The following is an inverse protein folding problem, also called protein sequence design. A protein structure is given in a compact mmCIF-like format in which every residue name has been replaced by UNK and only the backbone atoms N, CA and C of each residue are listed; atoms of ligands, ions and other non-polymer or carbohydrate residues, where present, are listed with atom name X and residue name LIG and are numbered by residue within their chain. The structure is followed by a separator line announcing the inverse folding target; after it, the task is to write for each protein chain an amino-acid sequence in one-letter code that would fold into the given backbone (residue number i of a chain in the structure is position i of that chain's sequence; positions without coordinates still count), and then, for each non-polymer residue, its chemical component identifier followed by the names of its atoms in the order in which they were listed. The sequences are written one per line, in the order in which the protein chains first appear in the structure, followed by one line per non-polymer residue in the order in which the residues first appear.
data_IF_572947032511
#
_entry.id   IF_572947032511
#
_cell.length_a   1.000
_cell.length_b   1.000
_cell.length_c   1.000
_cell.angle_alpha   90.00
_cell.angle_beta   90.00
_cell.angle_gamma   90.00
#
_symmetry.space_group_name_H-M   'P 1'
#
loop_
_entity.id
_entity.type
_entity.pdbx_description
1 polymer ?
#
# COMPACT_ATOMS: atom_id res chain seq x y z
N UNK A 1 19.81 -8.53 -7.58
CA UNK A 1 18.86 -8.00 -8.63
C UNK A 1 17.89 -6.99 -7.78
N UNK A 2 17.13 -6.42 -8.61
CA UNK A 2 16.24 -5.51 -7.88
C UNK A 2 14.65 -5.75 -8.57
N UNK A 3 14.05 -5.97 -8.08
CA UNK A 3 12.27 -6.32 -8.64
C UNK A 3 11.53 -5.53 -7.42
N UNK A 4 10.77 -5.07 -8.61
CA UNK A 4 9.75 -4.28 -7.77
C UNK A 4 8.01 -4.68 -8.32
N UNK A 5 6.96 -4.75 -7.36
CA UNK A 5 5.54 -5.23 -7.73
C UNK A 5 4.99 -4.68 -6.88
N UNK A 6 3.56 -4.23 -7.69
CA UNK A 6 2.48 -3.47 -6.62
C UNK A 6 1.47 -4.51 -6.26
N UNK A 7 1.27 -4.80 -4.63
CA UNK A 7 0.26 -5.33 -4.37
C UNK A 7 -0.69 -4.79 -3.72
N UNK A 8 -1.65 -5.86 -3.70
CA UNK A 8 -2.75 -5.19 -2.98
C UNK A 8 -3.20 -5.40 -1.28
N UNK A 9 -2.90 -4.96 -0.39
CA UNK A 9 -2.59 -4.80 0.56
C UNK A 9 -4.23 -5.76 1.62
N UNK A 10 -4.17 -6.20 2.98
CA UNK A 10 -5.60 -6.37 3.28
C UNK A 10 -6.27 -5.35 3.34
N UNK A 11 -8.33 -5.51 2.80
CA UNK A 11 -9.00 -4.69 3.03
C UNK A 11 -9.24 -4.56 4.31
N UNK A 12 -9.69 -3.00 4.63
CA UNK A 12 -9.94 -2.66 6.11
C UNK A 12 -11.17 -1.48 5.13
N UNK A 13 -12.46 -1.37 6.84
CA UNK A 13 -13.86 -0.83 6.28
C UNK A 13 -13.90 0.09 7.23
N UNK A 14 -14.99 1.16 7.08
CA UNK A 14 -15.03 2.50 7.77
C UNK A 14 -16.05 3.34 7.21
N UNK A 15 -17.43 3.50 7.87
CA UNK A 15 -18.43 3.96 7.54
C UNK A 15 -18.83 3.41 5.59
N UNK A 16 -19.03 2.55 5.85
CA UNK A 16 -19.63 1.66 4.42
C UNK A 16 -18.80 1.51 3.52
N UNK A 17 -17.07 2.19 3.79
CA UNK A 17 -16.66 2.18 2.69
C UNK A 17 -15.41 1.50 2.68
N UNK A 18 -15.64 0.53 1.65
CA UNK A 18 -13.60 -0.26 1.49
C UNK A 18 -12.31 0.09 0.89
N UNK A 19 -11.99 -0.29 1.87
CA UNK A 19 -10.29 0.77 1.48
C UNK A 19 -9.11 -0.66 0.89
N UNK A 20 -8.42 -0.89 0.09
CA UNK A 20 -7.87 -1.69 -0.61
C UNK A 20 -6.58 -0.97 -0.84
N UNK A 21 -5.57 -0.81 0.37
CA UNK A 21 -4.09 -0.69 0.31
C UNK A 21 -3.85 -0.78 -1.00
N UNK A 22 -2.71 -0.05 -2.05
CA UNK A 22 -1.69 -0.75 -2.51
C UNK A 22 -0.57 -0.21 -2.48
N UNK A 23 0.50 -1.50 -2.38
CA UNK A 23 2.11 -0.86 -1.64
C UNK A 23 2.83 -2.00 -2.40
N UNK A 24 3.72 -0.96 -2.65
CA UNK A 24 4.66 -1.01 -3.65
C UNK A 24 5.50 -2.06 -2.95
N UNK A 25 6.33 -3.35 -3.42
CA UNK A 25 7.36 -4.46 -2.66
C UNK A 25 8.50 -3.93 -3.44
N UNK A 26 9.52 -3.74 -3.01
CA UNK A 26 10.66 -3.91 -2.95
C UNK A 26 11.74 -4.85 -2.89
N UNK A 27 11.97 -6.07 -3.45
CA UNK A 27 12.81 -7.03 -3.35
C UNK A 27 13.95 -6.66 -3.86
N UNK A 28 14.96 -6.53 -3.07
CA UNK A 28 16.75 -6.43 -3.32
C UNK A 28 17.47 -8.40 -3.07
N UNK A 29 17.90 -8.62 -3.79
CA UNK A 29 18.66 -10.06 -3.93
C UNK A 29 19.68 -9.78 -4.50
N UNK A 30 20.74 -10.12 -2.72
CA UNK A 30 22.22 -10.33 -3.39
C UNK A 30 22.58 -11.76 -3.11
N UNK A 31 23.85 -11.44 -3.11
CA UNK A 31 24.53 -13.38 -3.13
C UNK A 31 24.23 -13.75 -1.45
N UNK A 32 24.42 -13.15 -0.71
CA UNK A 32 24.35 -13.42 0.66
C UNK A 32 23.21 -13.35 1.74
N UNK A 33 22.43 -12.53 0.95
CA UNK A 33 21.17 -11.73 1.62
C UNK A 33 20.19 -11.56 0.78
N UNK A 34 19.19 -11.19 1.08
CA UNK A 34 17.82 -10.48 0.52
C UNK A 34 16.99 -9.36 1.12
N UNK A 35 16.62 -8.74 1.35
CA UNK A 35 15.70 -7.85 1.55
C UNK A 35 14.52 -7.59 1.01
N UNK A 36 13.73 -7.28 2.03
CA UNK A 36 12.12 -6.62 1.28
C UNK A 36 11.68 -4.74 1.84
N UNK A 37 11.28 -4.28 1.39
CA UNK A 37 11.06 -2.71 1.17
C UNK A 37 9.50 -2.65 0.88
N UNK A 38 8.81 -2.46 1.80
CA UNK A 38 7.25 -1.78 1.30
C UNK A 38 6.72 -0.43 1.86
N UNK A 39 6.58 0.24 0.75
CA UNK A 39 6.09 1.49 0.05
C UNK A 39 4.58 1.65 0.07
N UNK A 40 3.43 2.73 0.57
CA UNK A 40 2.04 2.49 0.46
C UNK A 40 2.09 3.35 -0.72
N UNK A 41 0.77 3.47 -1.63
CA UNK A 41 1.60 4.23 -2.97
C UNK A 41 0.17 4.85 -2.85
N UNK A 42 -1.21 3.76 -2.81
CA UNK A 42 -2.49 4.57 -2.90
C UNK A 42 -3.34 3.48 -1.98
N UNK A 43 -4.94 3.92 -1.98
CA UNK A 43 -6.24 3.08 -1.58
C UNK A 43 -6.96 3.33 -2.69
N UNK A 44 -7.53 1.63 -3.17
CA UNK A 44 -8.59 2.15 -3.87
C UNK A 44 -9.69 2.44 -2.63
N UNK A 45 -10.94 3.28 -3.46
CA UNK A 45 -11.54 2.67 -2.34
C UNK A 45 -13.29 2.64 -3.45
N UNK A 46 -13.69 1.87 -2.50
CA UNK A 46 -15.14 1.26 -3.05
C UNK A 46 -16.44 2.14 -2.12
N UNK A 47 -17.09 2.83 -2.38
CA UNK A 47 -17.91 3.07 -1.91
C UNK A 47 -19.47 3.52 -2.49
N UNK A 48 -20.42 2.26 -2.40
CA UNK A 48 -21.29 2.15 -2.87
C UNK A 48 -21.25 1.60 -4.22
N UNK A 49 -21.42 2.27 -5.11
CA UNK A 49 -20.83 2.29 -6.91
C UNK A 49 -19.55 2.52 -7.48
N UNK A 50 -19.41 3.62 -6.65
CA UNK A 50 -18.05 4.72 -6.33
C UNK A 50 -17.33 3.72 -6.16
N UNK A 51 -16.00 3.75 -7.30
CA UNK A 51 -14.80 3.54 -7.30
C UNK A 51 -13.72 4.08 -7.93
N UNK A 52 -12.70 4.70 -6.58
CA UNK A 52 -11.40 5.73 -6.80
C UNK A 52 -10.43 5.07 -6.35
N UNK A 53 -9.49 5.89 -6.81
CA UNK A 53 -7.83 6.03 -5.79
C UNK A 53 -7.61 6.88 -5.26
N UNK A 54 -7.23 6.86 -4.55
CA UNK A 54 -6.82 8.20 -3.65
C UNK A 54 -4.70 7.75 -3.46
N UNK A 55 -4.29 8.52 -3.88
CA UNK A 55 -2.85 8.78 -4.05
C UNK A 55 -2.23 8.86 -2.50
N UNK A 56 -1.45 8.31 -2.04
CA UNK A 56 -0.48 7.87 -1.20
C UNK A 56 0.98 9.11 -0.76
N UNK A 57 0.91 9.32 -1.73
CA UNK A 57 2.43 9.95 -2.38
C UNK A 57 2.44 11.15 -2.21
N UNK A 58 0.95 12.11 -2.53
CA UNK A 58 0.49 13.10 -2.93
C UNK A 58 -0.16 13.69 -1.33
N UNK A 59 -0.06 13.30 -0.11
CA UNK A 59 -0.53 12.77 1.04
C UNK A 59 1.14 13.77 1.95
N UNK A 60 0.85 14.47 2.63
CA UNK A 60 1.76 14.90 3.13
C UNK A 60 2.26 13.16 4.44
N UNK A 61 2.92 12.77 4.83
CA UNK A 61 2.85 10.93 5.09
C UNK A 61 2.61 11.39 6.91
N UNK A 62 0.90 11.37 6.60
CA UNK A 62 1.23 10.99 8.33
C UNK A 62 1.08 9.99 8.64
N UNK A 63 1.94 9.79 9.98
CA UNK A 63 2.74 8.42 10.49
C UNK A 63 1.35 7.24 10.81
N UNK A 64 0.39 8.16 10.94
CA UNK A 64 -0.51 6.74 11.14
C UNK A 64 -1.51 6.19 9.75
N UNK A 65 -0.79 6.50 8.32
CA UNK A 65 -0.89 6.25 7.31
C UNK A 65 -0.21 4.76 7.32
N UNK A 66 1.37 5.13 7.86
CA UNK A 66 2.07 4.26 7.77
C UNK A 66 2.10 3.35 8.05
N UNK A 67 0.87 3.22 9.64
CA UNK A 67 0.67 2.23 10.56
C UNK A 67 -0.15 1.22 10.27
N UNK A 68 -0.75 2.04 9.05
CA UNK A 68 -1.80 1.12 8.76
C UNK A 68 -1.72 0.07 7.47
N UNK A 69 -0.34 0.17 7.11
CA UNK A 69 0.69 -0.95 6.26
C UNK A 69 1.83 -1.73 6.47
N UNK A 70 1.97 -1.91 8.08
CA UNK A 70 2.87 -1.86 8.84
C UNK A 70 2.35 -3.55 10.15
N UNK A 71 3.01 -4.49 9.79
CA UNK A 71 2.51 -5.74 10.10
C UNK A 71 2.86 -6.15 11.24
#
# INVERSE_FOLDING_TARGET
MIEDDIRVGKPFNIEGRSFYPLVKVFHWKGHHAESYSLFPVALVVLEGQNKYLLPLDELDSSQELLDLVSI
#
